data_IF_726341747305
#
_entry.id   IF_726341747305
#
_cell.length_a   1.000
_cell.length_b   1.000
_cell.length_c   1.000
_cell.angle_alpha   90.00
_cell.angle_beta   90.00
_cell.angle_gamma   90.00
#
_symmetry.space_group_name_H-M   'P 1'
#
loop_
_entity.id
_entity.type
_entity.pdbx_description
1 polymer ?
#
# COMPACT_ATOMS: atom_id res chain seq x y z
N UNK A 1 16.51 -34.66 19.05
CA UNK A 1 16.37 -34.19 17.91
C UNK A 1 14.95 -33.99 17.81
N UNK A 2 14.29 -32.72 17.40
CA UNK A 2 13.51 -31.77 17.19
C UNK A 2 13.19 -30.74 17.24
N UNK A 3 13.77 -29.86 16.41
CA UNK A 3 13.76 -28.78 16.34
C UNK A 3 12.40 -28.00 16.03
N UNK A 4 12.11 -27.15 16.82
CA UNK A 4 10.63 -26.58 16.72
C UNK A 4 10.41 -26.01 15.49
N UNK A 5 9.66 -26.24 14.42
CA UNK A 5 9.31 -25.85 13.04
C UNK A 5 8.29 -24.61 13.36
N UNK A 6 9.27 -23.38 14.09
CA UNK A 6 8.71 -22.20 14.82
C UNK A 6 8.48 -21.40 13.19
N UNK A 7 8.30 -22.29 12.16
CA UNK A 7 8.68 -21.60 10.93
C UNK A 7 7.13 -20.87 10.04
N UNK A 8 5.99 -22.05 10.74
CA UNK A 8 4.46 -22.25 10.14
C UNK A 8 3.92 -21.01 10.47
N UNK A 9 3.73 -19.32 10.97
CA UNK A 9 3.36 -18.41 11.61
C UNK A 9 3.62 -17.02 11.13
N UNK A 10 4.47 -17.16 10.04
CA UNK A 10 4.44 -15.74 9.53
C UNK A 10 3.88 -15.37 8.25
N UNK A 11 2.35 -15.10 7.87
CA UNK A 11 1.86 -14.88 6.86
C UNK A 11 3.04 -14.29 5.43
N UNK A 12 2.72 -15.61 4.21
CA UNK A 12 3.46 -15.12 3.29
C UNK A 12 3.28 -13.81 2.55
N UNK A 13 4.18 -13.12 1.59
CA UNK A 13 4.48 -11.98 1.15
C UNK A 13 3.06 -12.34 0.17
N UNK A 14 2.46 -13.49 -0.53
CA UNK A 14 1.78 -13.81 -1.21
C UNK A 14 0.36 -13.04 -0.85
N UNK A 15 0.14 -14.21 0.58
CA UNK A 15 -1.21 -14.15 0.98
C UNK A 15 -1.23 -12.46 1.79
N UNK A 16 0.02 -11.76 2.49
CA UNK A 16 -0.50 -10.83 2.59
C UNK A 16 -1.09 -9.19 1.41
N UNK A 17 -0.24 -9.76 0.17
CA UNK A 17 -0.63 -8.59 -0.91
C UNK A 17 -2.20 -9.24 -1.36
N UNK A 18 -2.70 -10.83 -1.21
CA UNK A 18 -3.94 -10.74 -1.71
C UNK A 18 -4.67 -10.01 -0.44
N UNK A 19 -4.59 -10.24 0.42
CA UNK A 19 -5.50 -10.03 1.91
C UNK A 19 -5.81 -8.31 1.52
N UNK A 20 -4.38 -7.60 0.85
CA UNK A 20 -4.53 -6.16 1.11
C UNK A 20 -5.23 -5.52 -0.97
N UNK A 21 -5.29 -6.53 -1.13
CA UNK A 21 -4.79 -5.85 -2.51
C UNK A 21 -6.08 -4.75 -2.80
N UNK A 22 -7.36 -5.10 -2.65
CA UNK A 22 -8.67 -4.33 -2.58
C UNK A 22 -8.45 -2.93 -2.02
N UNK A 23 -7.75 -3.26 -0.74
CA UNK A 23 -7.49 -1.81 0.06
C UNK A 23 -6.42 -0.69 -0.17
N UNK A 24 -5.80 -1.50 -1.14
CA UNK A 24 -4.71 -0.55 -1.59
C UNK A 24 -4.94 0.29 -3.10
N UNK A 25 -5.78 -0.77 -3.75
CA UNK A 25 -7.13 -0.03 -4.52
C UNK A 25 -7.54 1.35 -4.59
N UNK A 26 -8.81 0.91 -3.47
CA UNK A 26 -9.60 1.91 -2.74
C UNK A 26 -9.09 3.40 -2.05
N UNK A 27 -7.32 2.95 -1.52
CA UNK A 27 -6.86 3.85 -1.09
C UNK A 27 -5.95 4.49 -2.07
N UNK A 28 -5.10 4.64 -3.34
CA UNK A 28 -5.39 4.51 -4.23
C UNK A 28 -5.99 5.72 -5.40
N UNK A 29 -7.34 5.25 -5.52
CA UNK A 29 -8.59 5.66 -6.03
C UNK A 29 -8.39 7.41 -4.76
N UNK A 30 -8.52 7.13 -3.81
CA UNK A 30 -8.33 8.05 -2.75
C UNK A 30 -7.60 9.23 -3.12
N UNK A 31 -6.45 8.75 -2.61
CA UNK A 31 -5.25 9.69 -3.10
C UNK A 31 -5.41 10.25 -4.38
N UNK A 32 -5.63 9.58 -6.01
CA UNK A 32 -6.00 10.27 -7.04
C UNK A 32 -6.92 11.16 -7.62
N UNK A 33 -8.30 10.88 -6.09
CA UNK A 33 -9.58 11.89 -6.38
C UNK A 33 -9.48 13.07 -5.75
N UNK A 34 -7.89 13.52 -4.79
CA UNK A 34 -8.05 13.98 -4.32
C UNK A 34 -7.09 15.15 -5.37
N UNK A 35 -6.23 14.75 -6.49
CA UNK A 35 -5.23 15.64 -6.99
C UNK A 35 -6.34 16.97 -7.83
N UNK A 36 -7.14 17.04 -8.00
CA UNK A 36 -8.40 18.22 -8.40
C UNK A 36 -8.42 19.21 -7.18
N UNK A 37 -8.40 19.03 -6.31
CA UNK A 37 -8.89 19.71 -5.06
C UNK A 37 -7.63 19.64 -4.38
N UNK A 38 -6.28 19.46 -4.54
CA UNK A 38 -5.16 19.92 -3.81
C UNK A 38 -4.32 20.39 -5.05
N UNK A 39 -4.16 20.52 -6.20
CA UNK A 39 -3.67 21.46 -7.31
C UNK A 39 -1.87 20.76 -7.42
N UNK A 40 -0.96 21.99 -6.99
CA UNK A 40 0.18 22.00 -7.17
C UNK A 40 0.76 21.19 -5.47
N UNK A 41 -0.34 21.19 -5.12
CA UNK A 41 0.35 20.40 -3.21
C UNK A 41 0.29 19.10 -3.36
N UNK A 42 -0.66 18.34 -4.08
CA UNK A 42 -0.72 17.10 -4.40
C UNK A 42 0.34 16.09 -3.95
N UNK A 43 1.29 16.61 -4.42
CA UNK A 43 2.17 15.50 -4.90
C UNK A 43 3.34 15.39 -3.43
N UNK A 44 3.48 16.24 -2.80
CA UNK A 44 3.90 16.07 -1.12
C UNK A 44 3.00 16.05 -0.60
N UNK A 45 1.97 16.25 -0.76
CA UNK A 45 0.45 15.44 0.51
C UNK A 45 0.71 14.15 -0.03
N UNK A 46 0.20 13.47 -0.98
CA UNK A 46 0.10 11.90 -1.48
C UNK A 46 1.92 11.53 -0.24
N UNK A 47 2.99 12.06 -1.07
CA UNK A 47 4.21 11.77 -0.19
C UNK A 47 4.00 11.20 1.50
N UNK A 48 3.25 12.50 2.50
CA UNK A 48 2.91 12.36 3.71
C UNK A 48 2.24 11.09 4.31
N UNK A 49 1.27 10.83 3.09
CA UNK A 49 -0.14 9.93 3.14
C UNK A 49 0.76 8.57 3.64
N UNK A 50 1.38 8.47 2.44
CA UNK A 50 2.60 7.12 2.09
C UNK A 50 3.21 6.89 3.24
N UNK A 51 3.80 7.95 3.41
CA UNK A 51 4.63 8.28 4.76
C UNK A 51 4.09 7.13 6.06
N UNK A 52 2.69 7.73 6.03
CA UNK A 52 2.28 7.63 7.65
C UNK A 52 1.36 6.20 7.33
N UNK A 53 1.60 5.17 6.18
CA UNK A 53 0.76 4.15 5.72
C UNK A 53 1.71 3.08 6.57
N UNK A 54 1.35 2.26 7.73
CA UNK A 54 1.84 0.55 8.11
C UNK A 54 1.48 -0.21 7.55
N UNK A 55 1.98 -1.01 7.20
CA UNK A 55 3.65 -1.69 7.15
C UNK A 55 4.08 -1.20 5.84
N UNK A 56 5.05 -1.03 5.62
CA UNK A 56 5.78 -0.41 4.59
C UNK A 56 5.65 -1.37 2.98
N UNK A 57 5.02 -2.49 3.46
CA UNK A 57 5.09 -3.14 2.08
C UNK A 57 3.05 -2.90 1.72
N UNK A 58 2.53 -2.63 2.38
CA UNK A 58 1.16 -2.38 2.51
C UNK A 58 1.45 -0.25 1.28
N UNK A 59 2.42 0.46 1.95
CA UNK A 59 2.34 1.79 1.23
C UNK A 59 3.09 1.61 -0.26
N UNK A 60 3.77 0.19 -0.27
CA UNK A 60 3.90 0.22 -1.95
C UNK A 60 3.31 -0.38 -2.64
N UNK A 61 1.95 -1.49 -1.97
CA UNK A 61 1.23 -1.75 -2.85
C UNK A 61 0.42 -0.68 -3.27
N UNK A 62 -0.29 0.61 -2.09
CA UNK A 62 -1.02 1.85 -2.82
C UNK A 62 -0.05 2.79 -3.82
N UNK A 63 1.10 3.01 -3.51
CA UNK A 63 1.97 3.47 -4.48
C UNK A 63 1.74 3.24 -5.85
N UNK A 64 2.05 1.41 -6.25
CA UNK A 64 1.91 0.61 -7.22
C UNK A 64 0.15 0.94 -8.21
N UNK A 65 -0.77 0.88 -6.95
CA UNK A 65 -1.98 1.37 -7.40
C UNK A 65 -1.85 2.46 -8.36
N UNK A 66 -1.22 3.21 -7.19
CA UNK A 66 -1.47 4.47 -7.53
C UNK A 66 -0.97 5.22 -9.17
N UNK A 67 0.17 4.21 -9.38
CA UNK A 67 1.17 4.64 -10.39
C UNK A 67 -0.01 4.20 -11.61
N UNK A 68 -0.81 3.05 -11.32
CA UNK A 68 -1.28 2.00 -12.48
C UNK A 68 -3.03 3.04 -12.96
N UNK A 69 -3.40 3.92 -12.39
CA UNK A 69 -4.50 4.30 -12.20
C UNK A 69 -4.44 5.73 -12.47
N UNK A 70 -2.58 6.00 -12.29
CA UNK A 70 -2.56 7.40 -13.14
C UNK A 70 -1.58 7.20 -14.28
N UNK A 71 -1.34 6.50 -15.12
CA UNK A 71 -1.14 6.31 -16.34
C UNK A 71 -1.51 6.51 -17.47
#
# INVERSE_FOLDING_TARGET
MSETDDNAARPSRAAFHQANQARAEAEAQRLLAAKTERGGAWLSWVAAELYALTPAAYAQMVRRELQRLSR
#
